data_IF_798940401544
#
_entry.id   IF_798940401544
#
_cell.length_a   1.000
_cell.length_b   1.000
_cell.length_c   1.000
_cell.angle_alpha   90.00
_cell.angle_beta   90.00
_cell.angle_gamma   90.00
#
_symmetry.space_group_name_H-M   'P 1'
#
loop_
_entity.id
_entity.type
_entity.pdbx_description
1 polymer ?
#
# COMPACT_ATOMS: atom_id res chain seq x y z
N UNK A 1 5.93 8.24 -34.89
CA UNK A 1 5.74 7.97 -33.61
C UNK A 1 6.40 6.67 -32.88
N UNK A 2 6.86 6.72 -31.85
CA UNK A 2 7.80 5.60 -31.12
C UNK A 2 6.67 4.84 -30.56
N UNK A 3 6.77 3.51 -31.00
CA UNK A 3 5.86 2.61 -30.39
C UNK A 3 6.61 2.06 -28.94
N UNK A 4 6.02 2.44 -27.94
CA UNK A 4 6.21 1.58 -26.76
C UNK A 4 5.77 0.28 -26.55
N UNK A 5 7.09 -0.48 -26.38
CA UNK A 5 7.11 -2.13 -26.21
C UNK A 5 6.42 -2.11 -24.48
N UNK A 6 5.63 -2.54 -24.51
CA UNK A 6 4.86 -3.16 -23.58
C UNK A 6 6.19 -4.66 -22.86
N UNK A 7 6.48 -4.43 -21.81
CA UNK A 7 7.79 -5.55 -21.18
C UNK A 7 6.44 -6.51 -20.79
N UNK A 8 6.51 -7.57 -21.68
CA UNK A 8 5.46 -8.77 -21.09
C UNK A 8 6.35 -9.98 -20.61
N UNK A 9 6.71 -9.49 -19.31
CA UNK A 9 7.35 -10.16 -18.41
C UNK A 9 6.94 -11.25 -17.15
N UNK A 10 7.15 -11.90 -16.37
CA UNK A 10 6.88 -12.31 -15.74
C UNK A 10 7.10 -11.43 -14.18
N UNK A 11 6.45 -10.75 -14.01
CA UNK A 11 5.91 -9.79 -12.91
C UNK A 11 7.20 -10.35 -11.55
N UNK A 12 8.42 -9.78 -11.71
CA UNK A 12 9.12 -10.34 -10.20
C UNK A 12 8.60 -10.40 -8.75
N UNK A 13 8.36 -12.21 -8.28
CA UNK A 13 8.05 -12.25 -6.56
C UNK A 13 8.13 -11.06 -6.30
N UNK A 14 6.96 -10.69 -5.94
CA UNK A 14 6.79 -9.47 -5.37
C UNK A 14 7.05 -9.70 -3.33
N UNK A 15 8.70 -9.69 -3.14
CA UNK A 15 8.57 -9.05 -1.62
C UNK A 15 9.19 -7.65 -1.68
N UNK A 16 7.71 -6.93 -1.13
CA UNK A 16 7.46 -6.15 -0.63
C UNK A 16 8.07 -5.07 -1.74
N UNK A 17 6.86 -4.86 -2.89
CA UNK A 17 7.20 -4.03 -4.23
C UNK A 17 6.90 -3.04 -4.14
N UNK A 18 7.87 -1.75 -3.86
CA UNK A 18 7.49 -0.38 -4.47
C UNK A 18 6.33 0.30 -3.74
N UNK A 19 5.33 -0.05 -3.95
CA UNK A 19 3.78 0.35 -3.07
C UNK A 19 4.19 1.36 -1.56
N UNK A 20 4.87 0.01 -1.02
CA UNK A 20 5.47 0.20 0.57
C UNK A 20 6.04 1.76 0.35
N UNK A 21 7.48 1.61 -0.02
CA UNK A 21 8.40 2.34 -0.20
C UNK A 21 7.82 4.13 -0.38
N UNK A 22 6.98 3.82 -1.38
CA UNK A 22 6.49 5.33 -2.27
C UNK A 22 5.39 5.66 -1.29
N UNK A 23 4.85 4.59 -0.59
CA UNK A 23 3.77 5.12 0.41
C UNK A 23 4.18 5.77 1.63
N UNK A 24 5.54 5.65 2.00
CA UNK A 24 5.84 5.76 3.46
C UNK A 24 6.70 7.17 2.84
N UNK A 25 6.72 7.38 1.60
CA UNK A 25 7.62 8.82 1.02
C UNK A 25 6.63 10.04 0.93
N UNK A 26 5.67 9.42 0.59
CA UNK A 26 4.27 10.33 -0.17
C UNK A 26 4.10 10.55 1.53
N UNK A 27 3.83 9.47 2.67
CA UNK A 27 2.96 10.01 4.01
C UNK A 27 4.04 10.88 4.37
N UNK A 28 5.28 10.71 4.64
CA UNK A 28 6.27 11.62 5.33
C UNK A 28 6.79 13.30 4.70
N UNK A 29 5.98 12.89 3.44
CA UNK A 29 5.95 14.72 2.41
C UNK A 29 4.34 14.84 3.10
N UNK A 30 3.34 14.14 3.44
CA UNK A 30 2.42 15.30 4.22
C UNK A 30 2.67 15.25 5.85
N UNK A 31 3.58 14.93 6.55
CA UNK A 31 3.90 14.93 7.91
C UNK A 31 3.10 13.78 8.40
N UNK A 32 2.70 12.62 7.79
CA UNK A 32 2.35 11.30 8.20
C UNK A 32 3.29 10.51 8.90
N UNK A 33 3.46 10.11 9.65
CA UNK A 33 5.05 9.03 9.93
C UNK A 33 4.10 7.86 10.42
N UNK A 34 4.25 6.44 9.48
CA UNK A 34 3.94 5.09 9.59
C UNK A 34 4.75 4.88 10.47
N UNK A 35 3.34 3.92 11.85
CA UNK A 35 4.17 3.05 12.57
C UNK A 35 4.18 1.95 12.19
N UNK A 36 5.18 1.42 13.08
CA UNK A 36 5.55 -0.25 12.75
C UNK A 36 4.71 -1.17 12.48
N UNK A 37 3.52 -1.30 12.89
CA UNK A 37 2.14 -1.94 12.65
C UNK A 37 1.37 -1.57 11.32
N UNK A 38 1.03 -0.46 11.10
CA UNK A 38 0.43 -0.15 9.76
C UNK A 38 1.54 -0.46 8.92
N UNK A 39 2.72 -0.31 9.09
CA UNK A 39 3.81 -1.19 7.84
C UNK A 39 3.43 -2.38 7.69
N UNK A 40 3.44 -3.32 9.19
CA UNK A 40 3.15 -4.66 9.23
C UNK A 40 1.70 -4.96 8.31
N UNK A 41 0.94 -3.90 8.42
CA UNK A 41 -0.78 -4.56 8.04
C UNK A 41 -0.57 -4.41 6.37
N UNK A 42 0.55 -2.81 5.96
CA UNK A 42 0.34 -3.23 4.61
C UNK A 42 0.94 -4.31 3.72
N UNK A 43 1.94 -4.70 4.61
CA UNK A 43 3.05 -5.69 4.11
C UNK A 43 2.10 -7.22 3.94
N UNK A 44 1.50 -7.02 4.77
CA UNK A 44 0.51 -8.14 4.65
C UNK A 44 -0.83 -8.05 3.59
N UNK A 45 -0.99 -7.36 3.24
CA UNK A 45 -1.94 -6.64 2.48
C UNK A 45 -1.57 -7.17 1.01
N UNK A 46 -0.19 -6.71 0.68
CA UNK A 46 0.29 -7.43 -0.76
C UNK A 46 0.75 -8.99 -0.46
N UNK A 47 1.22 -9.03 0.79
CA UNK A 47 1.15 -11.27 0.73
C UNK A 47 0.22 -11.95 0.45
N UNK A 48 -0.83 -11.26 1.05
CA UNK A 48 -2.24 -11.92 1.22
C UNK A 48 -3.09 -11.50 -0.59
N UNK A 49 -2.90 -10.86 -1.02
CA UNK A 49 -3.41 -10.46 -2.29
C UNK A 49 -4.67 -10.07 -1.96
N UNK A 50 -4.90 -9.24 -0.69
CA UNK A 50 -6.24 -8.84 -0.40
C UNK A 50 -6.75 -7.92 -1.22
N UNK A 51 -8.06 -7.89 -1.76
CA UNK A 51 -8.60 -6.66 -2.33
C UNK A 51 -8.34 -4.96 -1.76
N UNK A 52 -8.39 -4.06 -3.16
CA UNK A 52 -8.30 -3.08 -2.48
C UNK A 52 -9.60 -2.60 -1.87
N UNK A 53 -10.52 -2.97 -1.84
CA UNK A 53 -11.96 -2.78 -1.02
C UNK A 53 -11.97 -3.37 0.13
N UNK A 54 -11.50 -4.28 0.55
CA UNK A 54 -11.30 -5.05 1.74
C UNK A 54 -10.18 -4.20 2.81
N UNK A 55 -9.03 -3.72 1.85
CA UNK A 55 -8.01 -3.00 2.20
C UNK A 55 -8.47 -2.02 2.77
N UNK A 56 -9.35 -1.22 1.96
CA UNK A 56 -10.31 0.11 2.86
C UNK A 56 -10.35 -0.01 4.43
N UNK A 57 -11.72 -1.09 3.51
CA UNK A 57 -12.25 -1.42 5.07
C UNK A 57 -11.68 -1.85 6.06
N UNK A 58 -10.61 -2.54 5.97
CA UNK A 58 -9.60 -2.50 7.11
C UNK A 58 -8.98 -1.92 7.39
N UNK A 59 -8.30 -1.25 7.13
CA UNK A 59 -7.86 0.27 7.47
C UNK A 59 -8.74 1.16 8.15
N UNK A 60 -10.11 1.70 7.49
CA UNK A 60 -11.26 2.43 8.34
C UNK A 60 -11.58 1.54 9.42
N UNK A 61 -11.54 0.10 9.68
CA UNK A 61 -11.94 -0.11 10.90
C UNK A 61 -11.00 -0.02 12.20
N UNK A 62 -10.05 -0.23 11.78
CA UNK A 62 -8.75 -0.40 12.36
C UNK A 62 -7.68 0.94 12.76
N UNK A 63 -7.67 1.77 11.65
CA UNK A 63 -7.46 2.81 12.07
C UNK A 63 -8.44 4.26 11.18
N UNK A 64 -9.17 4.02 10.87
CA UNK A 64 -10.43 4.71 10.89
C UNK A 64 -11.27 5.54 12.60
N UNK A 65 -10.32 6.56 13.33
CA UNK A 65 -11.25 7.35 14.27
C UNK A 65 -12.67 7.47 13.77
N UNK A 66 -13.45 7.33 14.72
CA UNK A 66 -14.97 7.31 14.08
C UNK A 66 -14.74 9.27 14.70
N UNK A 67 -15.44 9.50 13.63
CA UNK A 67 -15.68 11.17 14.34
C UNK A 67 -16.26 11.20 15.24
N UNK A 68 -15.44 11.52 17.01
CA UNK A 68 -16.28 11.54 18.13
C UNK A 68 -16.37 13.39 17.42
N UNK A 69 -18.20 13.60 17.57
CA UNK A 69 -18.75 14.44 17.86
C UNK A 69 -19.37 14.42 19.31
#
# INVERSE_FOLDING_TARGET
MKKVRKPNGPRPAIGAVLGLCVFERISAGAGIRLTAEMRRDLLAFERDRIDMQERTRFIAEKYGREPSC
#
